data_IF_564006729868
#
_entry.id   IF_564006729868
#
_cell.length_a   1.000
_cell.length_b   1.000
_cell.length_c   1.000
_cell.angle_alpha   90.00
_cell.angle_beta   90.00
_cell.angle_gamma   90.00
#
_symmetry.space_group_name_H-M   'P 1'
#
loop_
_entity.id
_entity.type
_entity.pdbx_description
1 polymer ?
#
# COMPACT_ATOMS: atom_id res chain seq x y z
N UNK A 1 -35.35 0.50 -20.69
CA UNK A 1 -34.70 0.94 -19.80
C UNK A 1 -34.58 0.31 -18.92
N UNK A 2 -33.82 -0.45 -18.32
CA UNK A 2 -33.66 -1.32 -17.07
C UNK A 2 -34.11 -0.78 -15.70
N UNK A 3 -35.14 -1.40 -15.17
CA UNK A 3 -35.95 -1.14 -13.86
C UNK A 3 -35.01 -1.53 -12.79
N UNK A 4 -35.42 -1.49 -11.74
CA UNK A 4 -34.99 -1.73 -9.74
C UNK A 4 -35.17 -2.92 -9.77
N UNK A 5 -36.34 -3.57 -11.16
CA UNK A 5 -37.23 -4.89 -10.23
C UNK A 5 -36.32 -6.10 -11.05
N UNK A 6 -35.69 -5.64 -12.35
CA UNK A 6 -34.83 -6.38 -13.15
C UNK A 6 -33.34 -6.29 -12.87
N UNK A 7 -33.21 -5.32 -11.91
CA UNK A 7 -31.52 -4.94 -11.57
C UNK A 7 -31.77 -6.27 -10.50
N UNK A 8 -32.87 -6.36 -9.45
CA UNK A 8 -32.72 -7.24 -7.92
C UNK A 8 -33.16 -8.66 -8.77
N UNK A 9 -33.61 -9.05 -9.83
CA UNK A 9 -33.40 -10.30 -10.22
C UNK A 9 -31.88 -10.93 -10.69
N UNK A 10 -31.45 -10.18 -11.22
CA UNK A 10 -30.20 -10.38 -11.82
C UNK A 10 -29.21 -10.48 -10.84
N UNK A 11 -29.27 -9.53 -9.36
CA UNK A 11 -28.82 -9.26 -8.08
C UNK A 11 -28.56 -10.98 -7.73
N UNK A 12 -30.08 -11.33 -7.59
CA UNK A 12 -30.44 -12.76 -6.93
C UNK A 12 -30.36 -14.09 -7.73
N UNK A 13 -29.70 -13.52 -9.11
CA UNK A 13 -29.21 -15.21 -9.63
C UNK A 13 -27.90 -15.98 -9.49
N UNK A 14 -28.35 -16.87 -9.00
CA UNK A 14 -26.85 -17.46 -8.86
C UNK A 14 -25.83 -18.04 -10.01
N UNK A 15 -24.82 -17.37 -10.66
CA UNK A 15 -24.24 -17.86 -11.82
C UNK A 15 -22.98 -17.73 -11.76
N UNK A 16 -22.11 -18.54 -12.30
CA UNK A 16 -20.56 -18.37 -11.90
C UNK A 16 -19.83 -17.05 -11.98
N UNK A 17 -18.94 -16.99 -11.01
CA UNK A 17 -18.65 -15.60 -10.92
C UNK A 17 -18.03 -14.51 -12.15
N UNK A 18 -16.76 -15.04 -13.33
CA UNK A 18 -17.11 -14.74 -14.18
C UNK A 18 -17.83 -14.55 -14.67
N UNK A 19 -19.13 -15.19 -15.34
CA UNK A 19 -20.36 -14.98 -15.92
C UNK A 19 -20.99 -13.84 -15.35
N UNK A 20 -21.12 -13.61 -13.69
CA UNK A 20 -22.20 -12.99 -13.21
C UNK A 20 -21.50 -11.45 -13.18
N UNK A 21 -20.27 -10.86 -13.39
CA UNK A 21 -19.38 -10.13 -13.78
C UNK A 21 -20.05 -9.24 -15.09
N UNK A 22 -20.03 -9.81 -16.35
CA UNK A 22 -20.97 -9.59 -17.77
C UNK A 22 -22.15 -9.88 -17.69
N UNK A 23 -23.22 -10.00 -16.82
CA UNK A 23 -24.13 -10.09 -16.79
C UNK A 23 -24.35 -8.87 -15.94
N UNK A 24 -23.63 -8.65 -15.24
CA UNK A 24 -24.68 -7.23 -13.96
C UNK A 24 -23.79 -5.84 -14.83
N UNK A 25 -22.81 -5.89 -15.21
CA UNK A 25 -22.03 -4.75 -16.07
C UNK A 25 -22.92 -3.80 -16.69
N UNK A 26 -23.61 -4.87 -17.86
CA UNK A 26 -25.08 -3.55 -18.10
C UNK A 26 -25.64 -3.25 -17.78
N UNK A 27 -26.15 -3.11 -16.71
CA UNK A 27 -26.87 -2.35 -15.76
C UNK A 27 -26.29 -1.40 -15.60
N UNK A 28 -25.18 -0.82 -15.87
CA UNK A 28 -24.41 0.42 -15.36
C UNK A 28 -24.46 1.14 -16.58
N UNK A 29 -24.68 0.54 -17.85
CA UNK A 29 -24.86 1.20 -19.12
C UNK A 29 -25.77 2.33 -18.89
N UNK A 30 -25.25 3.37 -19.92
CA UNK A 30 -26.22 4.68 -20.25
C UNK A 30 -25.92 5.76 -19.00
N UNK A 31 -26.79 6.74 -18.97
CA UNK A 31 -27.06 7.99 -18.27
C UNK A 31 -26.81 7.88 -16.98
N UNK A 32 -26.84 6.67 -16.13
CA UNK A 32 -26.60 6.27 -14.78
C UNK A 32 -25.32 5.91 -14.47
N UNK A 33 -24.74 5.92 -14.73
CA UNK A 33 -23.26 5.26 -14.39
C UNK A 33 -22.23 5.43 -15.93
N UNK A 34 -21.81 6.61 -16.89
CA UNK A 34 -21.01 5.62 -17.62
C UNK A 34 -19.70 5.50 -17.43
N UNK A 35 -19.24 6.55 -16.21
CA UNK A 35 -18.03 6.41 -15.92
C UNK A 35 -17.69 5.08 -15.23
N UNK A 36 -18.69 4.64 -14.69
CA UNK A 36 -18.24 3.06 -13.80
C UNK A 36 -18.53 2.40 -14.57
N UNK A 37 -19.21 2.31 -15.88
CA UNK A 37 -19.58 1.64 -17.04
C UNK A 37 -18.24 1.59 -17.29
N UNK A 38 -17.54 2.28 -17.63
CA UNK A 38 -16.27 2.24 -18.49
C UNK A 38 -14.71 1.98 -17.86
N UNK A 39 -14.88 2.24 -16.74
CA UNK A 39 -14.04 1.63 -15.76
C UNK A 39 -14.34 0.15 -15.39
N UNK A 40 -15.23 -0.47 -15.08
CA UNK A 40 -15.42 -1.95 -15.27
C UNK A 40 -15.10 -2.62 -16.10
N UNK A 41 -15.40 -1.85 -17.73
CA UNK A 41 -15.14 -2.63 -19.07
C UNK A 41 -13.75 -2.50 -19.35
N UNK A 42 -12.72 -1.61 -18.75
CA UNK A 42 -11.40 -1.51 -18.98
C UNK A 42 -10.76 -2.61 -17.68
N UNK A 43 -11.06 -2.45 -16.26
CA UNK A 43 -10.57 -3.30 -15.34
C UNK A 43 -10.95 -4.75 -15.89
N UNK A 44 -11.95 -5.25 -16.48
CA UNK A 44 -12.34 -6.69 -16.56
C UNK A 44 -12.58 -7.12 -15.15
N UNK A 45 -13.15 -8.24 -15.31
CA UNK A 45 -12.99 -9.55 -14.04
C UNK A 45 -12.09 -9.57 -12.76
N UNK A 46 -12.61 -9.29 -11.86
CA UNK A 46 -11.77 -9.82 -11.01
C UNK A 46 -13.06 -9.81 -9.78
N UNK A 47 -12.29 -10.60 -8.55
CA UNK A 47 -13.53 -10.85 -7.22
C UNK A 47 -13.57 -9.48 -6.39
N UNK A 48 -12.80 -8.90 -6.39
CA UNK A 48 -12.98 -7.09 -6.00
C UNK A 48 -13.49 -6.49 -6.79
N UNK A 49 -13.69 -6.51 -8.17
CA UNK A 49 -14.54 -5.63 -8.89
C UNK A 49 -15.93 -6.15 -9.56
N UNK A 50 -16.05 -7.48 -8.92
CA UNK A 50 -17.24 -7.74 -8.89
C UNK A 50 -17.85 -7.67 -7.65
N UNK A 51 -17.28 -7.56 -6.10
CA UNK A 51 -18.03 -6.91 -5.10
C UNK A 51 -18.68 -5.41 -5.59
N UNK A 52 -16.92 -4.64 -5.74
CA UNK A 52 -17.27 -3.31 -6.36
C UNK A 52 -18.59 -3.26 -7.08
N UNK A 53 -18.98 -3.55 -8.42
CA UNK A 53 -19.59 -3.67 -9.16
C UNK A 53 -21.10 -4.04 -8.60
N UNK A 54 -21.43 -5.07 -7.90
CA UNK A 54 -22.59 -5.11 -7.23
C UNK A 54 -22.96 -4.31 -6.29
N UNK A 55 -22.12 -3.84 -5.53
CA UNK A 55 -22.10 -2.30 -4.86
C UNK A 55 -22.60 -1.03 -5.54
N UNK A 56 -22.34 -0.54 -6.56
CA UNK A 56 -22.19 0.62 -7.19
C UNK A 56 -23.88 0.31 -8.08
N UNK A 57 -24.13 -1.32 -8.59
CA UNK A 57 -25.74 -1.59 -9.32
C UNK A 57 -26.63 -1.39 -8.02
N UNK A 58 -26.65 -1.50 -6.70
CA UNK A 58 -27.25 -1.36 -5.61
C UNK A 58 -27.24 0.12 -5.66
N UNK A 59 -26.63 0.91 -5.39
CA UNK A 59 -26.29 2.27 -5.23
C UNK A 59 -27.74 3.19 -6.50
N UNK A 60 -26.79 2.50 -7.60
CA UNK A 60 -27.95 3.28 -8.71
C UNK A 60 -29.46 3.16 -8.76
N UNK A 61 -29.50 2.00 -8.92
CA UNK A 61 -30.74 1.60 -8.77
C UNK A 61 -31.40 1.67 -7.44
N UNK A 62 -30.92 1.92 -5.78
CA UNK A 62 -31.61 2.38 -4.80
C UNK A 62 -31.88 0.75 -4.30
N UNK A 63 -31.31 -0.35 -4.14
CA UNK A 63 -31.60 -1.22 -3.79
C UNK A 63 -30.68 -1.65 -2.32
N UNK A 64 -31.74 -1.94 -1.47
CA UNK A 64 -31.31 -2.33 -0.13
C UNK A 64 -31.14 -3.76 -0.01
N UNK A 65 -30.45 -4.06 0.96
CA UNK A 65 -30.22 -5.84 1.04
C UNK A 65 -31.66 -5.91 1.90
N UNK A 66 -32.69 -5.10 1.87
CA UNK A 66 -33.67 -6.07 2.22
C UNK A 66 -34.75 -6.17 1.03
N UNK A 67 -34.59 -5.41 0.26
CA UNK A 67 -34.96 -5.97 -1.23
C UNK A 67 -34.49 -7.05 -1.90
N UNK A 68 -32.93 -7.15 -1.69
CA UNK A 68 -32.44 -8.49 -1.97
C UNK A 68 -33.17 -10.10 -1.66
N UNK A 69 -33.61 -9.46 0.06
CA UNK A 69 -34.09 -10.89 0.75
C UNK A 69 -35.41 -11.55 0.37
N UNK A 70 -36.54 -10.80 -0.65
CA UNK A 70 -37.74 -10.96 -1.04
C UNK A 70 -38.04 -11.63 -2.35
N UNK A 71 -38.40 -12.91 -2.34
CA UNK A 71 -38.49 -13.80 -3.40
C UNK A 71 -39.28 -12.94 -4.66
N UNK A 72 -38.84 -12.85 -5.60
CA UNK A 72 -39.88 -12.59 -6.39
C UNK A 72 -40.81 -13.25 -7.07
N UNK A 73 -42.03 -12.74 -6.71
CA UNK A 73 -43.33 -13.38 -7.19
C UNK A 73 -44.31 -12.30 -7.71
N UNK A 74 -44.98 -12.22 -8.56
CA UNK A 74 -45.90 -11.35 -9.57
C UNK A 74 -46.71 -10.45 -9.11
N UNK A 75 -46.44 -9.13 -10.10
CA UNK A 75 -47.20 -7.61 -9.89
C UNK A 75 -48.78 -8.12 -9.48
N UNK A 76 -48.94 -6.71 -8.77
CA UNK A 76 -49.94 -5.99 -8.24
C UNK A 76 -50.23 -5.46 -7.01
N UNK A 77 -50.33 -4.23 -6.27
CA UNK A 77 -50.77 -3.65 -6.52
C UNK A 77 -51.04 -2.28 -5.50
N UNK A 78 -51.43 -1.18 -5.63
CA UNK A 78 -51.77 -0.09 -4.38
C UNK A 78 -51.56 -0.10 -2.89
N UNK A 79 -50.93 1.31 -3.23
CA UNK A 79 -51.02 2.09 -2.12
C UNK A 79 -51.26 2.96 -0.72
N UNK A 80 -50.83 3.75 -0.28
CA UNK A 80 -50.96 4.39 1.18
C UNK A 80 -50.76 4.49 2.30
N UNK A 81 -49.37 5.21 2.46
CA UNK A 81 -49.37 6.00 3.92
C UNK A 81 -48.95 5.91 5.56
N UNK A 82 -48.55 6.85 5.63
CA UNK A 82 -48.88 6.91 7.41
C UNK A 82 -47.85 6.51 8.72
N UNK A 83 -46.92 7.41 9.11
CA UNK A 83 -46.72 8.00 10.11
C UNK A 83 -45.96 6.77 11.33
N UNK A 84 -44.89 7.50 12.07
CA UNK A 84 -44.46 7.90 12.86
C UNK A 84 -44.93 7.04 14.24
N UNK A 85 -44.03 7.38 15.07
CA UNK A 85 -44.14 7.44 16.31
C UNK A 85 -42.28 7.21 17.16
N UNK A 86 -42.17 8.47 17.86
CA UNK A 86 -40.80 8.81 18.86
C UNK A 86 -40.93 8.36 20.00
N UNK A 87 -39.77 8.04 20.76
CA UNK A 87 -39.56 8.55 22.31
C UNK A 87 -37.95 8.07 22.52
N UNK A 88 -37.91 9.51 23.29
CA UNK A 88 -36.54 9.04 23.63
C UNK A 88 -36.40 9.65 25.08
N UNK A 89 -35.58 9.67 25.71
CA UNK A 89 -35.42 10.13 27.28
C UNK A 89 -34.16 9.13 27.94
N UNK A 90 -32.82 9.75 28.44
CA UNK A 90 -33.03 10.77 29.13
C UNK A 90 -31.15 10.43 29.59
N UNK A 91 -29.95 11.40 29.76
CA UNK A 91 -29.25 12.34 30.08
C UNK A 91 -28.66 11.63 31.68
N UNK A 92 -27.19 11.83 32.10
CA UNK A 92 -26.67 13.49 32.46
C UNK A 92 -25.35 13.13 32.50
N UNK A 93 -23.91 13.60 32.15
CA UNK A 93 -23.52 14.82 32.91
C UNK A 93 -22.22 14.65 34.17
N UNK A 94 -20.67 14.59 33.73
CA UNK A 94 -20.15 15.49 34.64
C UNK A 94 -18.80 16.05 33.79
N UNK A 95 -18.55 17.00 33.95
CA UNK A 95 -17.39 17.79 33.66
C UNK A 95 -16.18 18.01 34.96
N UNK A 96 -14.84 18.33 34.19
CA UNK A 96 -13.93 19.36 34.98
C UNK A 96 -12.59 19.21 33.70
N UNK A 97 -12.02 20.16 33.39
CA UNK A 97 -11.49 21.54 33.74
C UNK A 97 -9.70 21.07 34.13
N UNK A 98 -9.07 21.96 33.70
CA UNK A 98 -8.59 23.28 33.07
C UNK A 98 -6.79 23.39 32.89
N UNK A 99 -6.92 24.49 32.35
CA UNK A 99 -5.61 25.46 32.05
C UNK A 99 -4.85 24.89 31.17
N UNK A 100 -4.13 25.33 30.16
CA UNK A 100 -3.43 26.56 29.58
C UNK A 100 -1.93 26.39 29.78
N UNK A 101 -0.72 26.67 28.99
CA UNK A 101 -0.47 27.29 27.78
C UNK A 101 0.63 27.22 26.55
N UNK A 102 0.38 27.77 25.33
CA UNK A 102 1.33 28.66 24.55
C UNK A 102 2.85 28.40 24.48
N UNK A 103 3.37 27.65 23.00
CA UNK A 103 3.87 28.70 22.27
C UNK A 103 3.78 28.11 20.91
N UNK A 104 2.88 28.80 19.97
CA UNK A 104 3.82 29.85 18.83
C UNK A 104 4.18 28.76 17.58
N UNK A 105 3.04 28.94 16.43
CA UNK A 105 3.71 29.18 15.33
C UNK A 105 2.84 29.65 14.21
N UNK A 106 2.84 30.57 13.78
CA UNK A 106 2.14 31.53 12.71
C UNK A 106 2.38 30.77 11.26
N UNK A 107 1.11 30.90 11.03
CA UNK A 107 0.43 31.10 9.67
C UNK A 107 -0.43 30.42 8.92
N UNK A 108 -2.03 30.86 9.12
CA UNK A 108 -2.82 29.99 8.39
C UNK A 108 -3.96 31.46 8.75
N UNK A 109 -3.86 32.74 7.86
CA UNK A 109 -5.05 33.43 8.34
C UNK A 109 -5.73 33.13 6.73
N UNK A 110 -6.78 32.67 6.65
CA UNK A 110 -8.03 33.49 6.49
C UNK A 110 -9.35 32.30 6.03
N UNK A 111 -10.06 31.69 7.36
CA UNK A 111 -11.11 31.32 7.25
C UNK A 111 -12.13 31.83 7.63
N UNK A 112 -13.24 32.68 7.02
CA UNK A 112 -14.46 33.07 6.87
C UNK A 112 -15.06 32.23 8.40
N UNK A 113 -15.40 32.45 9.34
CA UNK A 113 -16.38 32.02 10.31
C UNK A 113 -17.73 32.02 9.30
N UNK A 114 -18.03 30.42 9.02
CA UNK A 114 -19.68 30.11 8.81
C UNK A 114 -20.20 29.07 9.41
N UNK A 115 -21.01 29.81 10.44
CA UNK A 115 -21.51 28.11 11.37
C UNK A 115 -22.18 27.11 10.86
N UNK A 116 -21.07 26.12 10.01
CA UNK A 116 -21.36 24.63 10.13
C UNK A 116 -20.84 24.29 11.18
N UNK A 117 -21.15 23.02 11.80
CA UNK A 117 -20.70 22.15 12.48
C UNK A 117 -20.12 21.53 11.87
N UNK A 118 -18.60 21.53 12.50
CA UNK A 118 -17.30 20.82 12.11
C UNK A 118 -17.26 18.94 12.17
N UNK A 119 -17.90 18.08 11.49
CA UNK A 119 -18.00 17.04 11.66
C UNK A 119 -17.30 16.37 11.39
N UNK A 120 -16.67 15.41 11.91
CA UNK A 120 -15.39 14.70 11.30
C UNK A 120 -15.11 14.14 9.59
N UNK A 121 -16.46 13.92 9.50
CA UNK A 121 -16.38 13.82 7.89
C UNK A 121 -16.00 15.09 7.27
N UNK A 122 -16.69 16.35 7.27
CA UNK A 122 -16.59 17.60 7.19
C UNK A 122 -15.28 18.04 7.78
N UNK A 123 -14.06 18.22 8.19
CA UNK A 123 -12.90 18.52 8.18
C UNK A 123 -12.27 17.63 7.67
N UNK A 124 -12.18 16.17 7.10
CA UNK A 124 -11.82 15.57 6.47
C UNK A 124 -11.80 15.97 4.60
N UNK A 125 -13.39 16.47 4.31
CA UNK A 125 -12.64 17.15 2.88
C UNK A 125 -12.52 18.45 2.68
N UNK A 126 -11.97 19.03 4.10
CA UNK A 126 -11.28 20.82 4.04
C UNK A 126 -9.74 20.20 4.30
N UNK A 127 -9.52 19.16 4.66
CA UNK A 127 -7.81 18.95 4.46
C UNK A 127 -7.18 19.16 2.96
N UNK A 128 -6.12 19.73 3.03
CA UNK A 128 -5.24 19.87 1.66
C UNK A 128 -5.24 18.05 1.19
N UNK A 129 -4.72 18.41 -0.06
CA UNK A 129 -5.24 17.04 -0.46
C UNK A 129 -3.49 16.13 0.21
N UNK A 130 -2.43 16.56 0.30
CA UNK A 130 -1.29 16.03 0.88
C UNK A 130 -1.65 14.93 1.92
N UNK A 131 -2.44 15.95 2.98
CA UNK A 131 -3.20 15.35 4.18
C UNK A 131 -4.37 14.40 4.04
N UNK A 132 -5.16 14.48 2.85
CA UNK A 132 -5.73 13.27 2.57
C UNK A 132 -5.01 12.47 2.03
N UNK A 133 -4.11 12.43 1.54
CA UNK A 133 -3.54 11.16 0.50
C UNK A 133 -2.48 10.47 1.80
N UNK A 134 -2.02 10.99 3.08
CA UNK A 134 -1.55 10.56 4.16
C UNK A 134 -2.72 10.10 4.88
N UNK A 135 -3.58 10.54 4.90
CA UNK A 135 -4.82 9.82 5.55
C UNK A 135 -4.88 8.71 5.16
N UNK A 136 -5.63 8.42 3.61
CA UNK A 136 -5.96 7.36 2.77
C UNK A 136 -5.15 6.23 3.50
N UNK A 137 -3.56 6.74 3.48
CA UNK A 137 -2.42 5.75 3.49
C UNK A 137 -2.44 5.72 5.04
N UNK A 138 -2.34 5.76 6.06
CA UNK A 138 -2.41 5.44 7.46
C UNK A 138 -3.83 4.57 7.96
N UNK A 139 -4.94 4.86 6.88
CA UNK A 139 -6.48 4.12 6.90
C UNK A 139 -5.65 2.47 6.33
N UNK A 140 -4.94 2.84 5.43
CA UNK A 140 -4.88 1.63 4.81
C UNK A 140 -3.88 0.62 5.37
N UNK A 141 -2.79 1.23 6.26
CA UNK A 141 -2.04 0.91 6.66
C UNK A 141 -2.22 1.33 8.78
N UNK A 142 -3.26 0.93 9.55
CA UNK A 142 -3.30 1.73 10.49
C UNK A 142 -2.47 1.53 12.03
N UNK A 143 -0.94 0.68 11.43
CA UNK A 143 -0.28 0.77 12.26
C UNK A 143 0.65 1.67 12.35
N UNK A 144 0.88 2.38 11.01
CA UNK A 144 1.58 3.52 10.90
C UNK A 144 1.14 4.68 11.57
N UNK A 145 -0.01 4.54 12.62
CA UNK A 145 -0.42 5.43 13.62
C UNK A 145 0.12 5.31 15.42
N UNK A 146 0.59 4.07 15.30
CA UNK A 146 1.12 2.94 16.56
C UNK A 146 2.65 3.56 17.09
N UNK A 147 2.88 3.65 18.12
CA UNK A 147 4.19 3.76 19.08
C UNK A 147 5.40 3.10 18.60
N UNK A 148 4.21 1.76 17.99
CA UNK A 148 5.22 0.48 18.18
C UNK A 148 5.89 0.08 17.32
N UNK A 149 5.31 0.84 15.50
CA UNK A 149 5.61 0.84 14.73
C UNK A 149 7.40 0.87 14.00
N UNK A 150 8.41 0.24 13.76
CA UNK A 150 9.49 0.17 13.55
C UNK A 150 9.98 1.34 12.53
N UNK A 151 10.72 2.08 12.91
CA UNK A 151 11.27 3.11 12.05
C UNK A 151 11.05 3.14 10.63
N UNK A 152 11.85 2.02 10.26
CA UNK A 152 12.09 1.77 8.93
C UNK A 152 10.89 1.56 7.86
N UNK A 153 9.68 1.25 8.38
CA UNK A 153 8.52 1.60 7.40
C UNK A 153 8.39 2.76 7.30
N UNK A 154 8.28 3.58 8.10
CA UNK A 154 8.03 4.96 7.88
C UNK A 154 9.12 5.39 6.40
N UNK A 155 10.29 4.89 6.54
CA UNK A 155 11.21 5.14 5.50
C UNK A 155 10.57 4.69 4.34
N UNK A 156 9.82 3.23 4.47
CA UNK A 156 9.66 2.35 3.37
C UNK A 156 9.15 2.94 2.44
N UNK A 157 7.60 3.62 3.20
CA UNK A 157 6.44 4.59 2.99
C UNK A 157 6.81 5.60 1.50
N UNK A 158 8.08 6.37 2.07
CA UNK A 158 8.64 7.00 1.07
C UNK A 158 9.14 6.10 0.07
N UNK A 159 10.04 5.27 0.44
CA UNK A 159 11.23 4.68 -0.73
C UNK A 159 9.66 4.17 -1.77
N UNK A 160 9.17 3.55 -1.25
CA UNK A 160 7.61 2.33 -1.66
C UNK A 160 7.45 3.82 -2.93
N UNK A 161 6.56 4.83 -2.66
CA UNK A 161 5.72 6.15 -3.20
C UNK A 161 6.86 6.52 -4.41
N UNK A 162 8.16 6.58 -3.80
CA UNK A 162 9.49 6.79 -5.33
C UNK A 162 9.30 6.08 -6.36
N UNK A 163 9.44 4.77 -5.89
CA UNK A 163 9.78 4.15 -6.68
C UNK A 163 8.54 3.55 -7.51
N UNK A 164 7.22 4.19 -7.22
CA UNK A 164 6.18 4.02 -7.82
C UNK A 164 6.18 4.87 -9.09
N UNK A 165 6.11 5.95 -8.59
CA UNK A 165 6.72 7.46 -9.11
C UNK A 165 7.72 7.45 -10.33
N UNK A 166 8.85 6.72 -10.31
CA UNK A 166 9.85 6.78 -11.20
C UNK A 166 9.49 5.30 -12.12
N UNK A 167 9.14 4.21 -11.62
CA UNK A 167 8.73 3.29 -12.60
C UNK A 167 7.80 4.19 -13.65
N UNK A 168 6.61 4.54 -12.95
CA UNK A 168 5.39 5.34 -14.08
C UNK A 168 6.67 6.08 -15.10
N UNK A 169 7.34 7.25 -14.82
CA UNK A 169 7.90 8.07 -15.32
C UNK A 169 8.89 7.36 -16.19
N UNK A 170 8.76 6.30 -16.06
CA UNK A 170 10.36 5.76 -17.22
C UNK A 170 9.66 4.76 -18.25
N UNK A 171 8.02 4.63 -17.89
CA UNK A 171 7.04 3.68 -18.23
C UNK A 171 6.30 5.10 -19.54
N UNK A 172 5.95 5.79 -19.12
CA UNK A 172 5.78 7.03 -20.07
C UNK A 172 6.99 7.89 -20.70
N UNK A 173 8.40 7.45 -20.35
CA UNK A 173 9.25 8.23 -21.46
C UNK A 173 9.39 6.89 -22.13
N UNK A 174 8.70 5.75 -21.90
CA UNK A 174 8.98 4.35 -23.15
C UNK A 174 7.95 3.79 -24.03
N UNK A 175 6.91 4.44 -23.41
CA UNK A 175 5.83 4.75 -24.40
C UNK A 175 5.88 6.19 -25.18
N UNK A 176 6.41 7.18 -25.26
CA UNK A 176 6.16 8.31 -26.15
C UNK A 176 7.16 8.34 -27.46
N UNK A 177 8.30 7.32 -27.04
CA UNK A 177 9.39 7.32 -27.77
C UNK A 177 9.10 6.03 -28.43
N UNK A 178 8.38 4.92 -28.14
CA UNK A 178 8.06 3.81 -28.88
C UNK A 178 7.07 3.66 -29.72
N UNK A 179 5.80 4.05 -29.36
CA UNK A 179 4.55 4.59 -30.21
C UNK A 179 4.67 5.95 -30.94
N UNK A 180 5.06 6.21 -31.55
CA UNK A 180 4.79 7.25 -32.65
C UNK A 180 3.50 7.53 -32.34
N UNK A 181 2.68 8.96 -31.71
CA UNK A 181 1.18 9.26 -31.49
C UNK A 181 0.74 9.56 -32.96
N UNK A 182 -0.25 9.12 -33.07
CA UNK A 182 -0.49 8.80 -34.45
C UNK A 182 -0.83 10.38 -35.24
N UNK A 183 -0.66 10.54 -36.89
CA UNK A 183 -0.72 11.44 -37.48
C UNK A 183 -0.62 13.12 -37.28
N UNK A 184 -0.84 13.37 -36.32
CA UNK A 184 -0.99 14.34 -35.66
C UNK A 184 0.38 15.20 -34.82
N UNK A 185 1.18 13.97 -34.29
CA UNK A 185 2.86 14.38 -33.55
C UNK A 185 3.61 14.75 -34.68
N UNK A 186 4.64 15.79 -34.72
CA UNK A 186 5.71 16.07 -35.54
C UNK A 186 6.86 14.63 -35.22
N UNK A 187 7.83 14.17 -35.93
CA UNK A 187 8.36 13.15 -35.79
C UNK A 187 9.13 13.37 -34.51
N UNK A 188 9.39 12.37 -33.76
CA UNK A 188 10.69 12.66 -32.45
C UNK A 188 11.64 12.97 -33.53
N UNK A 189 12.71 13.56 -33.07
CA UNK A 189 14.00 14.70 -34.15
C UNK A 189 15.00 13.31 -33.76
N UNK A 190 14.97 12.69 -32.88
CA UNK A 190 16.02 11.50 -32.48
C UNK A 190 15.60 10.41 -31.96
N UNK A 191 15.09 8.89 -32.65
CA UNK A 191 14.68 7.67 -31.89
C UNK A 191 15.52 7.13 -30.85
N UNK A 192 15.46 6.82 -29.40
CA UNK A 192 16.17 6.57 -28.99
C UNK A 192 16.82 5.02 -28.98
N UNK A 193 18.01 5.53 -28.39
CA UNK A 193 19.35 4.24 -29.36
C UNK A 193 18.69 2.70 -28.15
N UNK A 194 19.06 1.40 -28.77
CA UNK A 194 18.53 0.37 -28.13
C UNK A 194 18.90 -0.10 -26.73
N UNK A 195 20.16 0.45 -26.66
CA UNK A 195 20.64 0.36 -25.02
C UNK A 195 20.11 1.58 -24.05
N UNK A 196 19.45 2.93 -24.65
CA UNK A 196 19.02 3.49 -23.39
C UNK A 196 17.35 3.39 -23.39
N UNK A 197 16.45 2.39 -24.43
CA UNK A 197 15.28 2.36 -23.81
C UNK A 197 15.83 0.92 -22.90
N UNK A 198 16.70 -0.08 -23.56
CA UNK A 198 16.65 -1.11 -22.28
C UNK A 198 17.36 -1.09 -20.94
N UNK A 199 18.58 0.17 -20.69
CA UNK A 199 18.58 0.76 -19.31
C UNK A 199 17.27 1.17 -18.99
N UNK A 200 16.43 1.99 -19.45
CA UNK A 200 15.01 2.56 -19.09
C UNK A 200 13.96 1.52 -18.72
N UNK A 201 13.91 0.59 -19.44
CA UNK A 201 13.20 -0.66 -19.05
C UNK A 201 13.65 -1.25 -18.12
N UNK A 202 15.27 -1.72 -17.48
CA UNK A 202 15.70 -1.94 -16.57
C UNK A 202 14.81 -1.12 -15.55
N UNK A 203 15.15 0.12 -15.47
CA UNK A 203 15.29 1.26 -14.30
C UNK A 203 13.50 0.90 -14.39
N UNK A 204 12.56 0.55 -15.04
CA UNK A 204 11.22 0.15 -14.87
C UNK A 204 10.32 -0.55 -14.29
N UNK A 205 11.63 -1.74 -14.12
CA UNK A 205 11.25 -2.93 -13.94
C UNK A 205 12.06 -3.04 -12.25
N UNK A 206 13.11 -2.62 -12.25
CA UNK A 206 13.77 -2.45 -10.77
C UNK A 206 13.02 -1.61 -9.68
N UNK A 207 12.39 -0.63 -10.32
CA UNK A 207 11.24 0.41 -9.33
C UNK A 207 10.00 -0.43 -9.26
N UNK A 208 9.08 -1.00 -10.23
CA UNK A 208 8.66 -1.61 -9.74
C UNK A 208 8.32 -3.35 -8.80
N UNK A 209 9.54 -3.64 -9.13
CA UNK A 209 9.86 -4.71 -7.81
C UNK A 209 10.24 -4.55 -6.79
N UNK A 210 10.87 -3.17 -6.33
CA UNK A 210 11.07 -2.17 -4.81
C UNK A 210 9.97 -1.71 -4.36
N UNK A 211 9.06 -1.17 -5.50
CA UNK A 211 7.11 -0.96 -5.10
C UNK A 211 6.99 -2.17 -4.86
N UNK A 212 6.79 -3.91 -5.31
CA UNK A 212 6.12 -4.42 -5.02
C UNK A 212 6.62 -5.12 -3.77
N UNK A 213 7.91 -5.10 -3.63
CA UNK A 213 8.67 -5.90 -2.37
C UNK A 213 7.83 -4.69 -0.70
N UNK A 214 7.95 -3.56 -1.15
CA UNK A 214 7.27 -2.61 -0.25
C UNK A 214 6.20 -2.31 0.41
N UNK A 215 5.59 -2.88 -0.68
CA UNK A 215 3.63 -3.16 -0.32
C UNK A 215 3.60 -4.69 0.25
N UNK A 216 4.32 -5.86 0.24
CA UNK A 216 4.19 -6.68 0.52
C UNK A 216 4.78 -7.00 2.12
N UNK A 217 6.30 -5.92 2.64
CA UNK A 217 6.49 -5.80 3.41
C UNK A 217 5.21 -4.98 4.52
N UNK A 218 4.66 -4.01 4.21
CA UNK A 218 3.53 -3.37 4.52
C UNK A 218 2.55 -4.18 5.05
N UNK A 219 2.05 -4.86 3.83
CA UNK A 219 0.56 -5.90 3.98
C UNK A 219 0.89 -7.34 5.27
N UNK A 220 2.61 -7.18 5.05
CA UNK A 220 2.91 -8.46 5.75
C UNK A 220 2.53 -8.18 7.32
N UNK A 221 3.25 -6.79 7.42
CA UNK A 221 3.43 -5.93 9.02
C UNK A 221 2.74 -6.17 9.08
N UNK A 222 1.69 -5.76 8.45
CA UNK A 222 -0.10 -5.02 8.91
C UNK A 222 -0.72 -6.74 10.18
N UNK A 223 -0.46 -7.92 9.41
CA UNK A 223 -0.76 -9.08 9.56
C UNK A 223 -0.47 -9.69 10.64
N UNK A 224 0.76 -9.54 10.89
CA UNK A 224 1.65 -10.62 11.53
C UNK A 224 3.01 -9.36 12.60
N UNK A 225 2.67 -8.53 12.62
CA UNK A 225 3.17 -7.46 13.39
C UNK A 225 4.82 -7.51 13.39
N UNK A 226 5.42 -8.10 12.52
CA UNK A 226 6.83 -8.74 12.41
C UNK A 226 7.53 -8.47 10.66
N UNK A 227 8.69 -8.10 11.12
CA UNK A 227 9.23 -7.62 9.21
C UNK A 227 9.32 -8.83 8.79
N UNK A 228 9.15 -8.83 7.52
CA UNK A 228 9.46 -10.19 6.51
C UNK A 228 10.42 -9.82 5.80
N UNK A 229 11.53 -9.02 5.41
CA UNK A 229 12.62 -8.90 5.50
C UNK A 229 13.42 -8.97 4.09
N UNK A 230 12.16 -8.80 2.91
CA UNK A 230 12.49 -8.93 1.49
C UNK A 230 13.29 -7.61 1.12
N UNK A 231 12.46 -6.69 1.50
CA UNK A 231 12.98 -4.97 1.30
C UNK A 231 14.26 -4.92 1.36
N UNK A 232 14.90 -4.01 0.85
CA UNK A 232 16.30 -3.84 0.97
C UNK A 232 16.93 -3.01 1.94
N UNK A 233 15.84 -2.18 2.65
CA UNK A 233 15.76 -1.49 3.78
C UNK A 233 16.18 -1.97 5.07
N UNK A 234 15.67 -3.37 4.97
CA UNK A 234 15.21 -3.88 6.32
C UNK A 234 16.87 -5.20 6.26
N UNK A 235 17.79 -5.23 5.40
CA UNK A 235 19.09 -5.92 5.06
C UNK A 235 19.52 -6.41 6.60
N UNK A 236 19.74 -4.66 7.34
CA UNK A 236 20.62 -4.59 8.11
C UNK A 236 19.65 -5.08 9.28
N UNK A 237 18.38 -4.95 9.92
CA UNK A 237 17.42 -5.53 10.72
C UNK A 237 17.78 -7.10 10.73
N UNK A 238 17.22 -8.29 9.54
CA UNK A 238 17.50 -9.01 9.55
C UNK A 238 18.72 -9.69 9.58
N UNK A 239 20.03 -9.29 9.23
CA UNK A 239 21.61 -9.78 9.72
C UNK A 239 21.60 -9.84 11.13
N UNK A 240 20.59 -8.50 11.50
CA UNK A 240 20.86 -8.40 13.58
C UNK A 240 19.96 -9.59 14.04
N UNK A 241 18.76 -9.83 13.39
CA UNK A 241 18.19 -11.30 13.83
C UNK A 241 18.98 -12.43 13.98
N UNK A 242 19.25 -12.22 12.30
CA UNK A 242 20.28 -13.92 12.51
C UNK A 242 21.42 -13.76 13.03
N UNK A 243 21.87 -12.88 13.23
CA UNK A 243 22.96 -13.01 14.19
C UNK A 243 22.37 -12.38 16.24
N UNK A 244 21.54 -12.60 15.84
CA UNK A 244 20.74 -12.90 17.75
C UNK A 244 20.15 -14.19 17.58
N UNK A 245 20.04 -14.92 16.38
CA UNK A 245 19.21 -16.41 16.40
C UNK A 245 20.22 -17.43 16.48
N UNK A 246 21.92 -16.79 16.85
CA UNK A 246 23.60 -18.01 16.52
C UNK A 246 22.76 -18.36 18.40
N UNK A 247 23.23 -19.95 18.04
CA UNK A 247 23.49 -20.30 19.69
C UNK A 247 24.67 -19.94 20.39
N UNK A 248 25.01 -19.43 21.40
CA UNK A 248 25.87 -18.56 21.92
C UNK A 248 27.39 -19.45 22.16
N UNK A 249 27.11 -20.70 21.95
CA UNK A 249 28.30 -22.09 21.50
C UNK A 249 28.54 -21.74 20.18
N UNK A 250 28.02 -21.22 19.32
CA UNK A 250 28.64 -21.24 17.68
C UNK A 250 28.96 -19.69 17.28
N UNK A 251 29.03 -18.95 18.22
CA UNK A 251 29.71 -17.79 17.95
C UNK A 251 30.69 -17.40 17.80
N UNK A 252 31.92 -18.41 18.43
CA UNK A 252 33.28 -18.28 18.47
C UNK A 252 33.85 -19.19 16.94
N UNK A 253 33.11 -20.04 16.69
CA UNK A 253 33.24 -20.53 15.39
C UNK A 253 32.82 -19.88 14.21
N UNK A 254 31.53 -19.25 14.32
CA UNK A 254 31.22 -18.05 12.86
C UNK A 254 32.29 -17.20 12.89
N UNK A 255 32.74 -16.41 14.01
CA UNK A 255 33.89 -15.44 14.08
C UNK A 255 34.89 -15.78 13.30
N UNK A 256 35.26 -16.78 13.59
CA UNK A 256 36.78 -17.88 12.85
C UNK A 256 36.11 -18.16 11.49
N UNK A 257 34.65 -18.39 11.26
CA UNK A 257 34.89 -18.70 9.51
C UNK A 257 34.83 -17.28 8.92
N UNK A 258 34.07 -16.30 9.38
CA UNK A 258 34.20 -15.06 9.06
C UNK A 258 35.62 -14.22 8.77
N UNK A 259 36.13 -13.79 9.61
CA UNK A 259 37.54 -13.56 9.26
C UNK A 259 38.42 -14.77 7.99
N UNK A 260 38.13 -16.06 8.02
CA UNK A 260 39.16 -16.80 7.18
C UNK A 260 38.06 -16.91 5.62
N UNK A 261 36.80 -16.00 5.81
CA UNK A 261 36.24 -16.02 4.47
C UNK A 261 36.88 -14.70 3.85
N UNK A 262 36.68 -13.40 4.78
CA UNK A 262 37.47 -12.51 4.49
C UNK A 262 38.27 -12.04 3.61
N UNK A 263 39.21 -13.05 4.03
CA UNK A 263 40.65 -12.45 4.42
C UNK A 263 40.97 -13.58 2.85
N UNK A 264 40.57 -14.84 2.62
CA UNK A 264 40.22 -15.71 1.48
C UNK A 264 40.56 -14.91 0.06
N UNK A 265 38.92 -13.82 0.37
CA UNK A 265 38.19 -13.37 -0.82
C UNK A 265 38.51 -12.21 -1.29
N UNK A 266 39.23 -11.65 0.11
CA UNK A 266 40.40 -10.12 -0.26
C UNK A 266 41.26 -10.50 -0.92
N UNK A 267 42.16 -11.63 -0.76
CA UNK A 267 43.43 -11.89 -1.46
C UNK A 267 43.09 -12.06 -3.26
N UNK A 268 41.62 -12.51 -3.40
CA UNK A 268 41.88 -13.08 -4.76
C UNK A 268 41.20 -11.88 -5.63
N UNK A 269 41.12 -10.54 -4.88
CA UNK A 269 40.54 -9.05 -5.34
C UNK A 269 41.75 -9.00 -6.28
N UNK A 270 42.91 -8.71 -6.30
CA UNK A 270 43.92 -8.53 -6.70
C UNK A 270 44.23 -9.06 -8.61
N UNK A 271 43.50 -10.26 -8.55
CA UNK A 271 43.30 -10.63 -9.82
C UNK A 271 42.08 -11.07 -10.99
N UNK A 272 40.87 -10.01 -10.31
CA UNK A 272 39.55 -9.94 -11.01
C UNK A 272 38.93 -9.13 -11.89
N UNK A 273 38.59 -9.09 -12.62
CA UNK A 273 37.76 -8.65 -13.43
C UNK A 273 37.06 -7.26 -12.83
N UNK A 274 36.30 -6.56 -13.70
CA UNK A 274 36.07 -5.07 -12.45
C UNK A 274 34.46 -5.31 -12.03
N UNK A 275 34.05 -6.05 -12.99
CA UNK A 275 32.12 -6.32 -12.41
C UNK A 275 32.56 -7.48 -11.55
N UNK A 276 33.68 -8.64 -11.46
CA UNK A 276 33.32 -9.88 -10.72
C UNK A 276 34.48 -9.08 -9.38
N UNK A 277 35.29 -8.50 -9.72
CA UNK A 277 35.67 -7.59 -8.27
C UNK A 277 34.73 -6.61 -7.47
N UNK A 278 33.69 -6.29 -8.11
CA UNK A 278 32.64 -5.34 -7.62
C UNK A 278 31.70 -5.78 -6.82
N UNK A 279 30.91 -6.81 -7.47
CA UNK A 279 30.63 -8.41 -6.69
C UNK A 279 31.80 -8.87 -5.43
N UNK A 280 32.35 -9.30 -5.69
CA UNK A 280 33.53 -9.79 -4.50
C UNK A 280 33.50 -8.62 -3.08
N UNK A 281 33.82 -7.54 -3.43
CA UNK A 281 33.85 -6.26 -2.59
C UNK A 281 32.48 -5.71 -1.70
N UNK A 282 31.24 -6.40 -2.34
CA UNK A 282 29.72 -6.38 -2.02
C UNK A 282 29.57 -7.63 -1.22
N UNK A 283 30.22 -8.41 -1.19
CA UNK A 283 30.44 -9.78 -0.47
C UNK A 283 30.98 -9.98 0.95
N UNK A 284 32.46 -9.01 0.69
CA UNK A 284 33.14 -8.96 1.88
C UNK A 284 32.72 -8.49 2.81
N UNK A 285 32.18 -6.82 2.23
CA UNK A 285 31.31 -6.25 3.18
C UNK A 285 30.37 -6.46 4.32
N UNK A 286 29.26 -7.52 3.05
CA UNK A 286 28.41 -8.47 3.90
C UNK A 286 29.09 -9.07 4.93
N UNK A 287 30.00 -9.93 5.04
CA UNK A 287 30.95 -10.95 5.79
C UNK A 287 31.49 -9.57 6.92
N UNK A 288 32.30 -8.55 6.42
CA UNK A 288 32.36 -7.37 7.81
C UNK A 288 31.40 -7.12 8.77
N UNK A 289 30.10 -6.64 8.07
CA UNK A 289 28.79 -6.21 9.20
C UNK A 289 28.51 -7.47 9.97
N UNK A 290 28.51 -8.99 9.09
CA UNK A 290 27.80 -9.98 9.88
C UNK A 290 28.98 -10.39 11.00
N UNK A 291 30.57 -9.71 11.11
CA UNK A 291 31.61 -10.00 11.69
C UNK A 291 31.71 -9.11 12.62
N UNK A 292 31.63 -7.44 12.76
CA UNK A 292 31.35 -6.74 13.66
C UNK A 292 29.98 -7.61 14.28
N UNK A 293 28.65 -7.39 13.88
CA UNK A 293 27.35 -8.15 14.66
C UNK A 293 27.74 -9.42 15.68
N UNK A 294 28.75 -9.95 15.31
CA UNK A 294 29.17 -11.36 16.11
C UNK A 294 30.44 -11.06 17.27
N UNK A 295 31.26 -10.05 16.98
CA UNK A 295 31.88 -9.55 17.87
C UNK A 295 31.67 -8.92 18.90
N UNK A 296 30.64 -7.91 18.68
CA UNK A 296 29.50 -6.89 19.32
C UNK A 296 28.85 -7.76 20.34
N UNK A 297 28.03 -9.04 19.87
CA UNK A 297 27.64 -9.84 20.70
C UNK A 297 27.98 -10.94 21.42
N UNK A 298 29.33 -11.44 21.27
CA UNK A 298 30.26 -12.14 21.99
C UNK A 298 30.85 -10.84 23.32
N UNK A 299 30.86 -9.89 22.64
CA UNK A 299 31.75 -8.57 24.26
C UNK A 299 30.52 -8.55 24.87
N UNK A 300 28.94 -8.53 24.75
CA UNK A 300 27.84 -8.29 26.03
C UNK A 300 28.09 -9.28 27.03
N UNK A 301 27.81 -8.75 27.80
CA UNK A 301 27.63 -9.17 29.40
C UNK A 301 26.66 -10.29 29.36
N UNK A 302 26.26 -11.22 29.67
CA UNK A 302 25.02 -12.47 29.75
C UNK A 302 23.93 -12.10 29.97
N UNK A 303 23.64 -10.97 30.73
CA UNK A 303 22.60 -10.25 30.86
C UNK A 303 21.97 -9.77 29.82
N UNK A 304 22.52 -8.92 29.27
CA UNK A 304 22.03 -8.38 28.26
C UNK A 304 21.82 -8.91 26.81
N UNK A 305 22.56 -10.20 26.97
CA UNK A 305 21.80 -11.21 25.40
C UNK A 305 20.65 -11.36 25.15
N UNK A 306 19.81 -11.22 26.38
CA UNK A 306 18.40 -11.52 26.09
C UNK A 306 17.29 -10.20 25.99
N UNK A 307 17.90 -9.16 25.99
CA UNK A 307 17.27 -7.88 25.94
C UNK A 307 16.70 -7.10 24.49
N UNK A 308 18.22 -7.81 23.63
CA UNK A 308 17.78 -7.48 22.35
C UNK A 308 17.69 -8.53 21.59
N UNK A 309 16.61 -9.22 22.12
CA UNK A 309 15.82 -10.15 21.30
C UNK A 309 14.11 -10.02 21.36
N UNK A 310 13.78 -9.06 22.64
CA UNK A 310 12.75 -8.24 22.83
C UNK A 310 12.36 -7.10 22.29
N UNK A 311 13.01 -6.67 21.85
CA UNK A 311 12.78 -4.82 21.34
C UNK A 311 13.22 -4.89 19.54
N UNK A 312 13.30 -6.17 18.85
CA UNK A 312 13.43 -6.41 17.57
C UNK A 312 13.04 -7.09 16.60
#
# INVERSE_FOLDING_TARGET
MTTKKDAIKLLQKETKRGLRFNELLPLLGGMKAPQQHRYYNRAGFSATNLKSLEYDIKQVYGISNADLRSPSAPQGGTDQDSKESQQAADQQVAQSGTEDSKNETKEAENVKKTGDSVTLENVFELAPDEVKKDIKLRERYPFLNEEETPEEFYTLVGINGRAYFQMLAAREELFKKIIPSGDDTPPVEEPMSKEEIFNLAIKAVENFELNLEGTEELDYYQEHKEVLGKHPIFEERMLDKKVNDYKATYLATRRGNLKNYIGRESKKLEGMEAEARAAAVIKIRTWEKELALVEERMELPAEDRYQSAING
#
